data_IF_136389058599
#
_entry.id   IF_136389058599
#
_cell.length_a   1.000
_cell.length_b   1.000
_cell.length_c   1.000
_cell.angle_alpha   90.00
_cell.angle_beta   90.00
_cell.angle_gamma   90.00
#
_symmetry.space_group_name_H-M   'P 1'
#
loop_
_entity.id
_entity.type
_entity.pdbx_description
1 polymer ?
#
# COMPACT_ATOMS: atom_id res chain seq x y z
N UNK A 1 15.57 22.05 7.40
CA UNK A 1 15.19 21.90 6.08
C UNK A 1 15.58 20.13 5.38
N UNK A 2 15.08 19.33 4.92
CA UNK A 2 14.82 18.17 4.69
C UNK A 2 16.50 18.07 3.87
N UNK A 3 17.15 17.07 4.44
CA UNK A 3 18.49 16.42 3.72
C UNK A 3 18.16 16.63 2.48
N UNK A 4 19.17 16.94 1.60
CA UNK A 4 19.22 16.87 -0.05
C UNK A 4 19.13 15.84 -0.88
N UNK A 5 18.69 14.66 0.33
CA UNK A 5 18.95 13.68 -0.40
C UNK A 5 17.63 12.63 -0.30
N UNK A 6 16.61 13.43 0.69
CA UNK A 6 15.51 12.89 0.97
C UNK A 6 14.62 13.81 0.56
N UNK A 7 15.28 15.48 -0.19
CA UNK A 7 14.12 16.34 -1.05
C UNK A 7 14.20 15.39 -2.53
N UNK A 8 15.34 14.58 -3.03
CA UNK A 8 15.22 14.14 -4.23
C UNK A 8 14.37 12.92 -4.22
N UNK A 9 14.43 12.86 -3.36
CA UNK A 9 13.02 11.37 -2.86
C UNK A 9 12.02 11.57 -2.98
N UNK A 10 11.73 12.85 -2.53
CA UNK A 10 10.47 13.58 -2.24
C UNK A 10 9.56 13.98 -3.95
N UNK A 11 10.46 14.80 -3.94
CA UNK A 11 10.42 15.26 -5.62
C UNK A 11 10.25 14.05 -6.46
N UNK A 12 10.61 13.07 -6.73
CA UNK A 12 10.94 12.00 -7.47
C UNK A 12 9.19 11.35 -7.30
N UNK A 13 9.25 11.30 -5.70
CA UNK A 13 7.62 10.62 -5.62
C UNK A 13 6.41 10.82 -5.38
N UNK A 14 7.14 12.19 -5.58
CA UNK A 14 5.46 13.06 -6.03
C UNK A 14 5.54 13.53 -7.51
N UNK A 15 6.46 13.35 -8.36
CA UNK A 15 6.38 13.77 -9.83
C UNK A 15 5.78 12.32 -10.49
N UNK A 16 6.39 10.53 -9.49
CA UNK A 16 5.83 9.86 -10.26
C UNK A 16 4.96 9.03 -9.41
N UNK A 17 3.63 9.71 -8.53
CA UNK A 17 3.24 9.14 -8.11
C UNK A 17 3.08 7.91 -7.16
N UNK A 18 4.55 8.20 -6.46
CA UNK A 18 5.20 7.40 -5.24
C UNK A 18 6.32 5.83 -6.03
N UNK A 19 6.24 6.33 -7.22
CA UNK A 19 7.96 5.56 -7.58
C UNK A 19 9.14 6.52 -7.73
N UNK A 20 10.05 5.44 -7.37
CA UNK A 20 11.08 6.58 -6.92
C UNK A 20 12.19 4.87 -7.27
N UNK A 21 13.21 5.65 -8.48
CA UNK A 21 14.07 4.21 -9.18
C UNK A 21 14.72 3.89 -7.81
N UNK A 22 16.48 3.42 -8.57
CA UNK A 22 17.70 3.40 -7.83
C UNK A 22 17.73 2.55 -6.61
N UNK A 23 18.07 2.62 -5.67
CA UNK A 23 18.07 1.67 -4.39
C UNK A 23 16.60 1.61 -3.91
N UNK A 24 15.71 2.20 -4.66
CA UNK A 24 14.16 1.94 -4.08
C UNK A 24 13.14 1.62 -5.13
N UNK A 25 14.16 1.02 -5.91
CA UNK A 25 13.03 0.66 -7.20
C UNK A 25 12.66 -0.34 -6.87
N UNK A 26 10.79 -0.97 -6.75
CA UNK A 26 10.25 -1.51 -6.34
C UNK A 26 10.30 -1.80 -4.86
N UNK A 27 10.11 -0.35 -4.39
CA UNK A 27 10.06 -0.45 -2.46
C UNK A 27 8.17 0.21 -2.51
N UNK A 28 7.73 -0.58 -1.37
CA UNK A 28 6.88 0.24 -0.71
C UNK A 28 7.27 1.75 -0.16
N UNK A 29 7.11 2.86 -0.90
CA UNK A 29 7.48 4.02 0.32
C UNK A 29 6.02 4.59 0.69
N UNK A 30 6.30 5.53 1.66
CA UNK A 30 5.46 6.61 1.62
C UNK A 30 6.03 8.10 2.03
N UNK A 31 5.56 9.43 2.04
CA UNK A 31 5.66 10.04 2.60
C UNK A 31 5.38 10.70 3.88
N UNK A 32 5.76 10.69 4.99
CA UNK A 32 5.22 11.13 6.05
C UNK A 32 5.60 12.34 6.59
N UNK A 33 4.83 13.58 6.79
CA UNK A 33 4.75 14.98 7.15
C UNK A 33 4.29 14.41 8.59
N UNK A 34 5.61 15.07 9.10
CA UNK A 34 5.35 14.97 11.19
C UNK A 34 5.15 16.50 11.35
N UNK A 35 4.48 16.69 12.15
CA UNK A 35 4.95 19.01 13.00
C UNK A 35 6.40 18.51 14.27
N UNK A 36 7.32 19.01 14.02
CA UNK A 36 8.32 19.64 14.94
C UNK A 36 8.10 19.38 16.14
N UNK A 37 8.65 18.56 17.12
CA UNK A 37 8.54 18.84 18.41
C UNK A 37 8.73 19.87 18.66
N UNK A 38 10.21 20.95 18.31
CA UNK A 38 10.30 21.91 18.76
C UNK A 38 9.81 23.02 18.05
N UNK A 39 10.12 22.37 16.77
CA UNK A 39 9.44 24.00 15.77
C UNK A 39 8.08 24.31 15.44
N UNK A 40 7.26 23.29 15.78
CA UNK A 40 5.83 23.30 15.14
C UNK A 40 5.81 23.20 14.00
N UNK A 41 6.74 23.74 13.01
CA UNK A 41 6.55 23.49 11.84
C UNK A 41 6.69 21.85 11.10
N UNK A 42 6.21 21.88 9.66
CA UNK A 42 6.06 20.36 8.67
C UNK A 42 7.28 19.96 8.53
N UNK A 43 7.63 18.62 8.77
CA UNK A 43 9.08 17.97 7.94
C UNK A 43 8.54 16.73 7.20
N UNK A 44 8.90 16.51 5.90
CA UNK A 44 8.38 15.18 5.42
C UNK A 44 9.82 14.46 5.35
N UNK A 45 9.64 12.96 5.50
CA UNK A 45 10.38 12.31 5.24
C UNK A 45 9.63 10.88 4.44
N UNK A 46 10.88 10.54 3.40
CA UNK A 46 10.83 9.30 3.45
C UNK A 46 10.85 7.91 3.38
N UNK A 47 10.06 6.83 3.85
CA UNK A 47 10.17 5.90 4.99
C UNK A 47 9.70 4.59 3.79
N UNK A 48 10.07 3.71 3.97
CA UNK A 48 9.97 2.34 3.95
C UNK A 48 8.22 2.10 4.88
N UNK A 49 8.02 1.05 4.09
CA UNK A 49 6.15 0.89 5.08
C UNK A 49 5.71 -0.46 5.07
N UNK A 50 5.32 -0.98 5.77
CA UNK A 50 4.70 -2.60 5.86
C UNK A 50 3.39 -2.50 5.63
N UNK A 51 2.68 -3.03 5.06
CA UNK A 51 0.64 -3.66 5.23
C UNK A 51 0.81 -4.37 6.36
N UNK A 52 -0.15 -3.64 7.05
CA UNK A 52 -0.35 -4.46 8.38
C UNK A 52 -2.14 -4.81 9.00
N UNK A 53 -2.77 -5.21 7.31
CA UNK A 53 -3.86 -5.19 7.87
C UNK A 53 -4.61 -4.18 7.84
N UNK A 54 -6.32 -4.39 7.67
CA UNK A 54 -7.37 -2.99 8.30
C UNK A 54 -6.66 -1.71 7.25
N UNK A 55 -7.00 -1.03 8.09
CA UNK A 55 -6.64 0.76 7.41
C UNK A 55 -5.14 1.24 8.27
N UNK A 56 -4.13 0.78 8.12
CA UNK A 56 -2.78 0.88 9.28
C UNK A 56 -1.87 0.69 8.22
N UNK A 57 -1.00 1.01 8.34
CA UNK A 57 0.62 1.02 7.90
C UNK A 57 1.53 0.77 8.75
N UNK A 58 2.52 0.10 9.01
CA UNK A 58 3.63 0.16 9.86
C UNK A 58 4.93 0.82 8.84
N UNK A 59 5.57 2.01 9.97
CA UNK A 59 7.05 2.12 9.84
C UNK A 59 7.94 2.18 10.74
N UNK A 60 9.39 1.60 9.99
CA UNK A 60 10.41 1.20 11.42
C UNK A 60 10.84 2.42 11.63
N UNK A 61 11.29 3.15 12.95
CA UNK A 61 12.52 4.21 13.07
C UNK A 61 13.90 3.37 13.31
N UNK A 62 13.86 2.67 12.05
CA UNK A 62 15.41 2.14 12.51
C UNK A 62 17.31 3.60 12.28
N UNK A 63 16.18 4.25 11.71
CA UNK A 63 17.53 5.30 11.12
C UNK A 63 19.10 4.62 10.61
N UNK A 64 18.96 3.23 10.07
CA UNK A 64 20.07 3.16 9.28
C UNK A 64 21.16 2.17 11.10
N UNK A 65 20.01 2.15 12.34
CA UNK A 65 20.93 1.69 13.27
C UNK A 65 21.97 2.63 13.69
N UNK A 66 21.34 3.32 13.56
CA UNK A 66 22.40 4.65 14.25
C UNK A 66 21.43 4.84 15.65
N UNK A 67 22.68 4.85 16.95
CA UNK A 67 21.96 4.99 18.56
C UNK A 67 20.89 5.47 18.95
N UNK A 68 20.00 7.16 18.27
CA UNK A 68 19.57 7.97 18.37
C UNK A 68 18.35 7.67 17.40
N UNK A 69 17.18 7.65 17.69
CA UNK A 69 15.93 7.48 16.95
C UNK A 69 16.04 8.42 16.35
N UNK A 70 15.26 8.41 14.92
CA UNK A 70 15.32 9.85 13.56
C UNK A 70 14.06 10.73 14.27
N UNK A 71 14.79 12.21 13.87
CA UNK A 71 14.15 13.25 14.10
C UNK A 71 12.04 13.32 14.19
N UNK A 72 11.80 12.40 12.79
CA UNK A 72 10.52 12.34 12.84
C UNK A 72 9.56 11.32 13.52
N UNK A 73 10.47 10.43 14.51
CA UNK A 73 9.72 9.60 15.67
C UNK A 73 9.56 10.31 16.81
N UNK A 74 10.58 11.32 17.32
CA UNK A 74 10.77 12.32 18.46
C UNK A 74 9.14 13.17 18.31
N UNK A 75 8.84 13.50 16.28
CA UNK A 75 7.63 14.54 16.18
C UNK A 75 6.52 14.09 16.25
N UNK A 76 6.61 12.66 16.11
CA UNK A 76 5.24 11.92 15.97
C UNK A 76 4.82 11.38 17.80
N UNK A 77 6.25 11.47 18.46
CA UNK A 77 5.87 11.19 19.80
C UNK A 77 5.27 12.19 20.51
N UNK A 78 5.58 13.79 19.70
CA UNK A 78 5.02 15.16 20.67
C UNK A 78 3.66 15.29 20.05
N UNK A 79 3.56 15.24 18.72
CA UNK A 79 2.62 15.00 17.76
C UNK A 79 2.27 14.07 17.36
N UNK A 80 0.92 13.37 17.69
CA UNK A 80 1.11 12.13 16.86
C UNK A 80 -0.26 12.04 15.75
N UNK A 81 -0.50 13.22 15.48
CA UNK A 81 -1.04 13.44 14.03
C UNK A 81 -0.33 13.60 12.80
N UNK A 82 -0.52 12.74 11.97
CA UNK A 82 0.63 13.11 10.83
C UNK A 82 -0.04 12.83 9.69
N UNK A 83 0.54 13.45 8.07
CA UNK A 83 -0.04 13.21 6.99
C UNK A 83 0.80 11.77 6.26
N UNK A 84 0.18 11.31 5.39
CA UNK A 84 0.67 10.07 4.87
C UNK A 84 0.39 10.35 3.38
N UNK A 85 1.34 10.67 2.65
CA UNK A 85 0.93 10.52 1.29
C UNK A 85 1.45 9.30 0.61
N UNK A 86 0.63 8.44 -0.55
CA UNK A 86 0.73 6.87 -0.71
C UNK A 86 1.15 6.73 -2.27
N UNK A 87 1.88 7.99 -2.95
CA UNK A 87 1.89 8.54 -3.87
C UNK A 87 0.54 8.63 -4.67
N UNK A 88 -0.56 7.98 -4.53
CA UNK A 88 -1.79 8.76 -5.26
C UNK A 88 -2.81 8.96 -3.89
N UNK A 89 -2.50 8.17 -2.85
CA UNK A 89 -3.61 8.94 -1.41
C UNK A 89 -3.13 9.46 -0.71
N UNK A 90 -3.70 10.57 -0.45
CA UNK A 90 -2.82 12.01 1.10
C UNK A 90 -4.30 11.40 1.96
N UNK A 91 -3.90 10.81 2.79
CA UNK A 91 -4.74 11.21 4.16
C UNK A 91 -4.25 11.77 5.65
N UNK A 92 -4.98 11.78 6.86
CA UNK A 92 -4.40 11.84 7.73
C UNK A 92 -4.45 11.04 8.62
N UNK A 93 -3.23 10.86 9.69
CA UNK A 93 -3.28 9.99 9.89
C UNK A 93 -2.81 10.06 11.34
N UNK A 94 -3.40 8.83 12.73
CA UNK A 94 -2.31 9.10 14.25
C UNK A 94 -1.81 7.77 13.79
N UNK A 95 -0.41 8.71 14.58
CA UNK A 95 0.58 7.96 15.09
C UNK A 95 0.41 6.96 15.78
N UNK A 96 0.65 5.60 15.98
CA UNK A 96 0.93 4.68 17.48
C UNK A 96 1.79 4.32 17.42
N UNK A 97 2.91 4.15 18.65
CA UNK A 97 4.18 3.17 18.99
C UNK A 97 3.70 2.40 19.60
N UNK A 98 4.37 1.55 18.74
CA UNK A 98 3.35 -0.02 18.94
C UNK A 98 4.24 -0.64 20.89
N UNK A 99 3.48 -1.38 21.43
CA UNK A 99 4.20 -1.76 22.46
C UNK A 99 5.18 -3.03 22.72
N UNK A 100 5.85 -3.35 23.47
CA UNK A 100 6.94 -4.16 22.89
C UNK A 100 6.21 -5.62 22.49
N UNK A 101 5.66 -5.81 23.00
CA UNK A 101 4.81 -7.11 21.97
C UNK A 101 4.33 -7.37 20.83
N UNK A 102 3.70 -6.24 20.79
CA UNK A 102 2.75 -5.90 19.17
C UNK A 102 4.62 -5.79 17.99
N UNK A 103 5.38 -4.76 18.87
CA UNK A 103 6.62 -4.34 18.46
C UNK A 103 7.36 -5.57 17.77
N UNK A 104 7.37 -6.55 18.91
CA UNK A 104 8.28 -7.50 18.25
C UNK A 104 7.67 -8.47 17.15
N UNK A 105 6.25 -8.73 17.07
CA UNK A 105 5.55 -9.41 16.58
C UNK A 105 5.90 -8.83 15.33
N UNK A 106 5.66 -7.06 15.16
CA UNK A 106 5.63 -6.67 13.73
C UNK A 106 7.37 -6.41 13.19
N UNK A 107 8.38 -6.50 14.06
CA UNK A 107 9.51 -6.42 13.49
C UNK A 107 10.03 -7.72 13.22
N UNK A 108 9.87 -8.91 13.69
CA UNK A 108 10.02 -10.27 13.21
C UNK A 108 9.32 -10.46 11.61
N UNK A 109 8.27 -10.10 11.52
CA UNK A 109 7.68 -10.20 10.18
C UNK A 109 8.04 -9.10 9.15
N UNK A 110 9.25 -7.89 9.61
CA UNK A 110 10.03 -7.24 8.76
C UNK A 110 11.36 -7.63 8.87
N UNK A 111 11.70 -8.78 9.99
CA UNK A 111 12.85 -9.42 9.28
C UNK A 111 13.18 -10.90 8.60
N UNK A 112 11.79 -11.26 8.68
CA UNK A 112 11.24 -12.46 7.60
C UNK A 112 10.82 -11.66 5.91
N UNK A 113 10.48 -10.61 6.00
CA UNK A 113 10.66 -10.20 4.86
C UNK A 113 11.54 -9.66 3.93
N UNK A 114 13.00 -9.11 5.29
CA UNK A 114 14.02 -8.46 4.75
C UNK A 114 15.25 -8.43 6.12
N UNK A 115 16.23 -9.53 5.92
CA UNK A 115 16.78 -9.61 7.35
C UNK A 115 17.88 -8.73 7.52
N UNK A 116 18.15 -7.49 6.33
CA UNK A 116 18.39 -6.45 6.36
C UNK A 116 17.95 -5.71 7.70
N UNK A 117 16.63 -5.71 8.08
CA UNK A 117 16.25 -5.04 9.58
C UNK A 117 16.89 -5.66 10.79
N UNK A 118 17.43 -6.77 10.66
CA UNK A 118 18.04 -7.60 11.88
C UNK A 118 19.76 -7.21 11.85
N UNK A 119 20.00 -6.43 10.51
CA UNK A 119 21.42 -5.75 10.42
C UNK A 119 21.24 -4.51 11.09
N UNK A 120 20.60 -4.05 11.20
CA UNK A 120 20.00 -2.84 11.66
C UNK A 120 19.95 -2.66 13.57
N UNK A 121 19.24 -3.59 13.70
CA UNK A 121 18.77 -4.38 15.26
C UNK A 121 20.47 -4.23 15.81
N UNK A 122 20.84 -5.03 15.39
CA UNK A 122 22.68 -5.65 15.67
C UNK A 122 23.18 -4.20 15.90
N UNK A 123 23.07 -2.93 15.12
CA UNK A 123 24.14 -2.02 15.22
C UNK A 123 24.09 -0.91 16.25
N UNK A 124 22.61 -1.39 17.54
CA UNK A 124 22.48 -0.28 18.02
C UNK A 124 22.10 -1.11 19.11
N UNK A 125 21.92 -0.71 20.67
CA UNK A 125 21.72 -1.25 21.59
C UNK A 125 19.87 -1.03 21.81
N UNK A 126 19.98 0.21 21.18
CA UNK A 126 18.30 0.43 21.73
C UNK A 126 17.18 -0.71 21.03
N UNK A 127 16.54 -0.46 21.39
CA UNK A 127 14.90 -1.53 20.86
C UNK A 127 14.89 0.13 19.74
N UNK A 128 14.62 -0.61 18.48
CA UNK A 128 14.19 -0.26 17.50
C UNK A 128 12.78 0.08 17.16
N UNK A 129 11.94 0.85 17.22
CA UNK A 129 10.76 1.48 17.66
C UNK A 129 10.01 0.56 15.84
N UNK A 130 8.90 0.33 16.29
CA UNK A 130 7.73 0.56 14.73
C UNK A 130 6.37 1.35 15.64
N UNK A 131 6.19 1.64 14.24
CA UNK A 131 5.18 2.75 14.53
C UNK A 131 3.51 2.24 13.56
N UNK A 132 2.54 2.17 14.03
CA UNK A 132 1.41 1.75 13.26
C UNK A 132 0.94 3.15 13.04
N UNK A 133 0.97 3.84 11.94
CA UNK A 133 0.07 4.55 11.07
C UNK A 133 -1.74 4.49 10.95
N UNK A 134 -2.30 5.27 11.85
CA UNK A 134 -3.70 4.71 11.27
C UNK A 134 -4.37 5.50 10.62
N UNK A 135 -5.52 5.54 9.34
CA UNK A 135 -5.83 6.28 9.20
C UNK A 135 -7.04 6.66 9.73
N UNK A 136 -6.94 8.11 9.40
CA UNK A 136 -8.00 9.25 10.57
C UNK A 136 -9.63 8.76 9.76
N UNK A 137 -10.34 8.23 10.82
CA UNK A 137 -11.64 8.31 10.20
C UNK A 137 -12.24 9.29 9.13
N UNK A 138 -12.78 9.54 7.75
CA UNK A 138 -13.40 10.53 7.11
C UNK A 138 -14.74 10.46 6.63
N UNK A 139 -15.64 11.31 6.29
CA UNK A 139 -16.62 11.37 5.14
C UNK A 139 -15.84 11.20 3.81
N UNK A 140 -16.67 10.42 3.20
CA UNK A 140 -16.46 10.72 1.92
C UNK A 140 -15.16 9.09 1.42
N UNK A 141 -14.59 9.25 -0.11
CA UNK A 141 -13.96 8.74 -0.46
C UNK A 141 -12.48 9.23 -0.14
N UNK A 142 -11.32 8.17 -0.76
CA UNK A 142 -9.45 8.87 -0.41
C UNK A 142 -9.95 10.16 -1.49
N UNK A 143 -8.84 11.14 -0.64
CA UNK A 143 -8.65 12.23 -1.91
C UNK A 143 -7.48 12.11 -2.70
N UNK A 144 -7.94 11.97 -4.14
CA UNK A 144 -6.86 11.81 -4.90
C UNK A 144 -6.31 12.63 -5.96
N UNK A 145 -5.28 12.78 -6.16
CA UNK A 145 -4.59 14.03 -7.01
C UNK A 145 -4.77 14.33 -8.55
N UNK A 146 -6.16 13.96 -9.12
CA UNK A 146 -5.99 13.88 -10.51
C UNK A 146 -7.10 15.29 -11.67
N UNK A 147 -6.22 15.29 -12.37
CA UNK A 147 -7.14 16.35 -13.25
C UNK A 147 -8.52 15.96 -13.84
N UNK A 148 -8.49 14.83 -13.95
CA UNK A 148 -9.65 14.11 -13.91
C UNK A 148 -10.38 13.02 -13.49
N UNK A 149 -11.67 12.66 -13.37
CA UNK A 149 -12.01 11.34 -13.00
C UNK A 149 -11.62 10.09 -13.79
N UNK A 150 -11.21 10.44 -14.79
CA UNK A 150 -10.30 9.31 -15.83
C UNK A 150 -9.39 9.04 -15.41
N UNK A 151 -8.58 9.98 -15.16
CA UNK A 151 -7.40 10.25 -14.51
C UNK A 151 -7.44 9.33 -12.96
N UNK A 152 -7.94 9.74 -12.25
CA UNK A 152 -8.36 9.27 -10.88
C UNK A 152 -8.30 7.86 -11.05
N UNK A 153 -9.09 7.28 -11.36
CA UNK A 153 -9.60 5.68 -12.17
C UNK A 153 -8.23 5.26 -12.05
N UNK A 154 -7.33 5.54 -13.59
CA UNK A 154 -5.87 4.96 -13.74
C UNK A 154 -5.11 4.93 -13.11
N UNK A 155 -4.68 5.80 -11.83
CA UNK A 155 -4.10 5.95 -10.78
C UNK A 155 -4.56 5.39 -9.66
N UNK A 156 -5.67 4.85 -9.39
CA UNK A 156 -5.84 3.87 -8.32
C UNK A 156 -5.46 2.28 -9.12
N UNK A 157 -5.43 2.41 -10.43
CA UNK A 157 -5.34 0.99 -10.92
C UNK A 157 -4.01 0.72 -11.23
N UNK A 158 -3.10 1.45 -11.12
CA UNK A 158 -1.61 1.52 -11.45
C UNK A 158 -1.35 1.08 -10.10
N UNK A 159 -2.16 1.50 -8.81
CA UNK A 159 -1.58 1.30 -7.55
C UNK A 159 -2.09 -0.06 -6.74
N UNK A 160 -2.51 -0.80 -8.06
CA UNK A 160 -2.98 -2.27 -7.97
C UNK A 160 -1.92 -3.07 -8.60
N UNK A 161 -1.89 -2.82 -9.79
CA UNK A 161 -0.87 -3.55 -10.85
C UNK A 161 0.83 -3.13 -10.18
N UNK A 162 0.70 -2.22 -9.32
CA UNK A 162 1.89 -2.55 -8.43
C UNK A 162 2.22 -3.06 -7.54
N UNK A 163 1.24 -2.92 -6.80
CA UNK A 163 1.24 -4.18 -5.82
C UNK A 163 0.75 -5.74 -6.19
N UNK A 164 0.58 -6.28 -7.09
CA UNK A 164 0.44 -7.26 -7.69
C UNK A 164 1.97 -7.86 -8.15
N UNK A 165 2.61 -6.68 -9.40
CA UNK A 165 4.07 -7.11 -9.45
C UNK A 165 5.10 -7.24 -7.94
N UNK A 166 5.12 -6.32 -6.64
CA UNK A 166 5.74 -6.14 -5.88
C UNK A 166 5.25 -7.56 -4.88
N UNK A 167 3.63 -8.05 -4.70
CA UNK A 167 3.62 -9.51 -4.34
C UNK A 167 4.51 -10.63 -5.02
N UNK A 168 4.07 -10.42 -6.91
CA UNK A 168 4.73 -11.61 -7.32
C UNK A 168 6.50 -11.67 -7.22
N UNK A 169 6.85 -10.51 -6.72
CA UNK A 169 8.49 -10.46 -6.98
C UNK A 169 8.73 -10.84 -5.30
N UNK A 170 8.35 -10.38 -4.62
CA UNK A 170 8.12 -11.08 -2.99
C UNK A 170 8.16 -12.65 -3.01
N UNK A 171 7.11 -13.42 -4.17
CA UNK A 171 7.38 -14.66 -4.21
C UNK A 171 8.30 -15.54 -4.55
N UNK A 172 9.17 -14.63 -5.40
CA UNK A 172 10.12 -14.58 -6.52
C UNK A 172 11.79 -14.95 -5.66
N UNK A 173 11.85 -13.72 -4.66
CA UNK A 173 12.63 -13.05 -4.14
C UNK A 173 13.37 -14.08 -3.17
N UNK A 174 12.04 -14.85 -2.09
CA UNK A 174 12.03 -15.43 -0.64
C UNK A 174 12.51 -16.76 -1.23
N UNK A 175 14.17 -16.64 -0.33
CA UNK A 175 14.87 -17.87 -0.77
C UNK A 175 14.57 -19.17 0.12
N UNK A 176 13.50 -19.16 1.22
CA UNK A 176 14.02 -19.64 2.49
C UNK A 176 13.00 -20.82 3.09
N UNK A 177 12.18 -21.46 2.12
CA UNK A 177 11.57 -22.83 2.34
C UNK A 177 10.00 -22.65 2.05
N UNK A 178 9.52 -23.64 1.61
CA UNK A 178 8.42 -23.58 1.26
C UNK A 178 6.66 -22.66 1.79
N UNK A 179 7.30 -22.89 3.11
CA UNK A 179 5.99 -21.49 4.07
C UNK A 179 5.95 -19.90 3.13
N UNK A 180 4.99 -19.99 3.36
CA UNK A 180 3.90 -18.70 3.21
C UNK A 180 4.45 -17.65 4.43
N UNK A 181 5.54 -16.61 3.88
CA UNK A 181 6.39 -15.59 5.22
C UNK A 181 4.77 -15.17 5.81
N UNK A 182 4.69 -14.42 6.79
CA UNK A 182 3.67 -14.26 7.74
C UNK A 182 3.28 -12.55 6.82
N UNK A 183 4.22 -11.74 7.03
CA UNK A 183 3.88 -10.33 5.95
C UNK A 183 4.08 -10.32 4.32
N UNK A 184 4.05 -11.38 3.60
CA UNK A 184 3.58 -11.64 2.51
C UNK A 184 2.14 -11.98 2.56
N UNK A 185 1.36 -13.05 3.50
CA UNK A 185 0.05 -13.00 3.84
C UNK A 185 -0.85 -11.86 3.90
N UNK A 186 -0.06 -11.35 4.88
CA UNK A 186 -0.63 -9.96 4.91
C UNK A 186 -0.70 -9.04 3.78
N UNK A 187 -0.15 -9.13 2.78
CA UNK A 187 0.45 -8.23 1.64
C UNK A 187 -0.87 -8.85 0.57
N UNK A 188 -1.25 -9.83 0.32
CA UNK A 188 -2.50 -10.45 0.08
C UNK A 188 -3.59 -9.97 0.55
N UNK A 189 -3.68 -10.14 1.36
CA UNK A 189 -5.03 -10.18 1.93
C UNK A 189 -5.44 -8.45 1.99
N UNK A 190 -4.45 -7.57 2.24
CA UNK A 190 -4.80 -6.46 2.20
C UNK A 190 -4.88 -5.75 0.60
N UNK A 191 -4.52 -6.41 -0.48
CA UNK A 191 -4.67 -6.33 -1.54
C UNK A 191 -5.92 -6.72 -1.77
N UNK A 192 -6.59 -7.73 -1.58
CA UNK A 192 -7.81 -8.39 -1.86
C UNK A 192 -8.57 -7.40 -0.89
N UNK A 193 -8.35 -6.66 0.05
CA UNK A 193 -9.47 -5.84 0.49
C UNK A 193 -9.70 -4.82 -0.32
N UNK A 194 -8.35 -4.47 -0.41
CA UNK A 194 -8.62 -3.28 -1.36
C UNK A 194 -9.15 -3.41 -2.90
N UNK A 195 -9.21 -4.16 -3.48
CA UNK A 195 -10.31 -4.57 -4.51
C UNK A 195 -11.41 -4.86 -4.39
N UNK A 196 -11.72 -5.49 -3.52
CA UNK A 196 -13.31 -5.64 -3.31
C UNK A 196 -13.97 -4.46 -2.65
N UNK A 197 -13.29 -3.34 -2.26
CA UNK A 197 -13.53 -1.69 -2.13
C UNK A 197 -14.35 -1.18 -3.61
N UNK A 198 -12.74 -1.07 -3.87
CA UNK A 198 -12.89 -0.73 -5.36
C UNK A 198 -13.87 -0.57 -6.45
N UNK A 199 -13.71 -2.16 -6.63
CA UNK A 199 -15.14 -2.57 -7.52
C UNK A 199 -16.30 -2.45 -6.59
N UNK A 200 -16.54 -2.83 -5.40
CA UNK A 200 -17.88 -2.51 -4.65
C UNK A 200 -18.00 -0.90 -4.85
N UNK A 201 -17.22 -0.06 -5.07
CA UNK A 201 -17.81 1.51 -5.01
C UNK A 201 -17.62 1.68 -6.57
N UNK A 202 -17.24 0.93 -7.24
CA UNK A 202 -17.43 1.29 -8.87
C UNK A 202 -19.22 0.65 -9.27
N UNK A 203 -19.15 -0.73 -8.23
CA UNK A 203 -20.78 -1.17 -8.79
C UNK A 203 -21.97 -0.44 -8.10
N UNK A 204 -21.38 0.42 -6.81
CA UNK A 204 -22.73 0.95 -6.11
C UNK A 204 -22.98 2.35 -6.58
N UNK A 205 -21.63 2.98 -6.83
CA UNK A 205 -21.86 4.53 -6.99
C UNK A 205 -21.54 5.12 -8.53
N UNK A 206 -20.18 4.50 -9.20
CA UNK A 206 -19.26 5.31 -9.95
C UNK A 206 -20.40 4.60 -11.16
N UNK A 207 -20.65 3.39 -11.56
CA UNK A 207 -21.75 2.89 -12.60
C UNK A 207 -23.00 3.61 -12.90
N UNK A 208 -23.25 3.19 -11.69
CA UNK A 208 -25.25 3.95 -11.75
C UNK A 208 -24.81 5.66 -11.71
N UNK A 209 -23.53 6.11 -11.34
CA UNK A 209 -24.03 7.54 -12.00
C UNK A 209 -23.86 7.67 -13.40
N UNK A 210 -22.49 7.29 -13.84
CA UNK A 210 -22.52 6.96 -15.44
C UNK A 210 -23.86 6.73 -16.37
N UNK A 211 -24.31 5.69 -15.67
CA UNK A 211 -25.17 5.06 -16.71
C UNK A 211 -26.67 6.07 -16.95
N UNK A 212 -26.80 6.93 -16.20
CA UNK A 212 -27.78 8.16 -16.60
C UNK A 212 -27.34 9.04 -17.49
N UNK A 213 -26.21 9.14 -17.66
CA UNK A 213 -25.61 10.19 -18.61
C UNK A 213 -25.16 9.23 -19.68
N UNK A 214 -25.14 8.53 -19.71
CA UNK A 214 -24.03 7.62 -21.03
C UNK A 214 -24.68 6.45 -20.81
N UNK A 215 -26.50 6.37 -21.48
CA UNK A 215 -26.83 4.83 -21.38
C UNK A 215 -26.11 3.86 -22.82
N UNK A 216 -25.42 4.75 -23.68
CA UNK A 216 -25.01 3.63 -24.83
C UNK A 216 -23.70 3.02 -24.27
N UNK A 217 -23.14 3.34 -22.42
CA UNK A 217 -21.80 2.30 -22.27
C UNK A 217 -23.12 0.97 -21.24
N UNK A 218 -24.57 0.67 -21.47
CA UNK A 218 -24.82 -0.14 -20.32
C UNK A 218 -24.32 -1.42 -20.56
N UNK A 219 -23.63 -1.78 -22.22
CA UNK A 219 -23.43 -3.38 -22.36
C UNK A 219 -21.87 -3.35 -21.55
N UNK A 220 -21.25 -2.24 -21.55
CA UNK A 220 -19.85 -2.07 -21.08
C UNK A 220 -19.50 -2.13 -19.54
N UNK A 221 -21.39 -1.56 -19.03
CA UNK A 221 -21.45 -2.12 -17.19
C UNK A 221 -21.59 -3.44 -16.99
N UNK A 222 -22.73 -3.91 -17.88
CA UNK A 222 -22.86 -5.21 -17.46
C UNK A 222 -22.18 -6.37 -17.67
N UNK A 223 -20.48 -6.11 -18.89
CA UNK A 223 -19.47 -6.63 -18.59
C UNK A 223 -19.18 -6.53 -17.91
N UNK A 224 -18.19 -5.31 -17.39
CA UNK A 224 -17.79 -4.83 -16.33
C UNK A 224 -18.43 -5.81 -14.62
N UNK A 225 -19.18 -5.84 -14.33
CA UNK A 225 -19.99 -6.11 -13.15
C UNK A 225 -19.69 -7.65 -13.70
N UNK A 226 -19.84 -8.45 -14.26
CA UNK A 226 -19.70 -9.45 -14.15
C UNK A 226 -17.92 -10.25 -14.31
N UNK A 227 -17.30 -9.35 -14.46
CA UNK A 227 -15.43 -9.18 -14.19
C UNK A 227 -15.56 -8.92 -12.65
N UNK A 228 -16.13 -8.25 -12.33
CA UNK A 228 -16.28 -8.04 -10.70
C UNK A 228 -16.62 -9.30 -10.01
N UNK A 229 -17.85 -9.92 -10.42
CA UNK A 229 -18.18 -11.35 -10.09
C UNK A 229 -17.03 -12.41 -9.81
N UNK A 230 -16.39 -12.10 -11.08
CA UNK A 230 -15.24 -13.39 -11.53
C UNK A 230 -14.05 -13.39 -10.41
N UNK A 231 -13.61 -11.82 -10.55
CA UNK A 231 -12.63 -11.30 -9.89
C UNK A 231 -13.25 -11.64 -7.89
N UNK A 232 -13.66 -11.18 -7.64
CA UNK A 232 -14.53 -11.74 -6.24
C UNK A 232 -14.41 -12.90 -5.96
N UNK A 233 -14.35 -14.15 -6.82
CA UNK A 233 -14.17 -16.07 -6.62
C UNK A 233 -12.24 -15.79 -6.89
N UNK A 234 -11.63 -15.41 -7.67
CA UNK A 234 -10.45 -15.73 -7.46
C UNK A 234 -9.72 -14.85 -6.15
N UNK A 235 -10.38 -13.54 -5.72
CA UNK A 235 -10.09 -12.95 -4.46
C UNK A 235 -10.07 -14.21 -3.05
N UNK A 236 -11.42 -13.99 -3.38
CA UNK A 236 -12.14 -15.69 -2.31
C UNK A 236 -11.03 -16.95 -2.45
N UNK A 237 -10.82 -17.19 -3.11
CA UNK A 237 -10.11 -18.19 -3.71
C UNK A 237 -8.59 -18.35 -2.77
N UNK A 238 -7.63 -16.63 -3.37
CA UNK A 238 -6.32 -16.50 -3.29
C UNK A 238 -6.64 -16.55 -1.36
N UNK A 239 -7.54 -15.40 -0.73
CA UNK A 239 -7.31 -15.27 0.54
C UNK A 239 -7.59 -16.92 1.48
N UNK A 240 -8.71 -17.44 0.95
CA UNK A 240 -8.48 -19.05 1.51
C UNK A 240 -7.24 -19.85 1.33
N UNK A 241 -6.11 -20.08 0.23
CA UNK A 241 -5.03 -20.48 0.22
C UNK A 241 -4.07 -19.92 0.85
N UNK A 242 -3.78 -18.33 1.08
CA UNK A 242 -2.71 -17.71 1.57
C UNK A 242 -3.34 -17.26 3.16
N UNK A 243 -4.53 -18.13 3.73
CA UNK A 243 -4.72 -18.52 5.29
C UNK A 243 -5.16 -19.60 5.65
N UNK A 244 -4.33 -20.43 4.93
CA UNK A 244 -4.21 -21.77 5.60
C UNK A 244 -3.41 -22.18 6.41
N UNK A 245 -3.05 -22.72 7.33
CA UNK A 245 -2.54 -22.82 8.23
C UNK A 245 -0.86 -23.72 7.86
N UNK A 246 -1.05 -23.99 6.81
CA UNK A 246 -0.05 -24.74 5.89
C UNK A 246 0.34 -24.01 4.63
N UNK A 247 -0.37 -22.71 4.27
CA UNK A 247 0.00 -22.41 3.23
C UNK A 247 1.67 -22.18 2.64
N UNK A 248 1.95 -22.61 1.74
CA UNK A 248 3.55 -22.11 0.74
C UNK A 248 2.99 -21.70 -0.25
N UNK A 249 3.88 -21.12 -0.92
CA UNK A 249 4.49 -20.76 -2.08
C UNK A 249 3.77 -21.24 -3.44
N UNK A 250 4.07 -22.58 -3.30
CA UNK A 250 3.66 -23.10 -4.09
C UNK A 250 1.97 -23.30 -4.88
N UNK A 251 0.81 -23.29 -4.05
CA UNK A 251 -0.34 -23.15 -3.87
C UNK A 251 -0.71 -21.58 -4.15
N UNK A 252 0.07 -20.51 -3.37
CA UNK A 252 -0.49 -19.79 -3.48
C UNK A 252 0.07 -18.47 -4.63
N UNK A 253 1.09 -19.11 -5.63
CA UNK A 253 1.58 -18.44 -6.97
C UNK A 253 0.57 -18.83 -8.20
N UNK A 254 0.08 -19.63 -7.94
CA UNK A 254 -0.82 -19.54 -9.19
C UNK A 254 -2.25 -19.05 -9.18
N UNK A 255 -2.89 -19.00 -8.19
CA UNK A 255 -3.60 -18.23 -7.74
C UNK A 255 -3.52 -16.36 -8.01
N UNK A 256 -2.23 -15.70 -7.36
CA UNK A 256 -1.96 -14.77 -7.66
C UNK A 256 -1.40 -14.45 -9.13
N UNK A 257 -1.80 -15.18 -9.84
CA UNK A 257 -0.61 -15.19 -11.47
C UNK A 257 -1.95 -15.20 -12.09
N UNK A 258 -3.37 -16.08 -11.85
CA UNK A 258 -4.90 -16.10 -12.08
C UNK A 258 -5.17 -14.77 -12.18
N UNK A 259 -5.25 -14.26 -10.72
CA UNK A 259 -5.99 -13.15 -10.26
C UNK A 259 -5.29 -12.18 -11.17
N UNK A 260 -3.93 -11.74 -11.63
CA UNK A 260 -3.20 -10.91 -12.14
C UNK A 260 -3.68 -11.05 -13.80
N UNK A 261 -3.59 -12.20 -13.96
CA UNK A 261 -4.34 -11.85 -15.63
C UNK A 261 -5.23 -11.43 -16.22
N UNK A 262 -6.46 -12.24 -15.08
CA UNK A 262 -7.98 -10.94 -14.88
C UNK A 262 -7.75 -9.86 -14.70
N UNK A 263 -7.26 -9.76 -13.37
CA UNK A 263 -7.56 -8.62 -13.47
C UNK A 263 -6.61 -7.26 -14.55
N UNK A 264 -5.54 -7.44 -14.69
CA UNK A 264 -4.88 -7.23 -15.73
C UNK A 264 -6.14 -6.36 -17.63
N UNK A 265 -6.64 -7.94 -17.60
CA UNK A 265 -7.28 -7.99 -18.70
C UNK A 265 -9.09 -6.93 -18.28
N UNK A 266 -9.48 -6.71 -17.02
CA UNK A 266 -10.54 -6.02 -16.58
C UNK A 266 -9.85 -4.64 -16.55
N UNK A 267 -9.44 -4.31 -15.90
CA UNK A 267 -8.49 -2.24 -16.02
C UNK A 267 -7.91 -1.81 -17.27
N UNK A 268 -7.81 -2.85 -18.37
CA UNK A 268 -7.96 -1.96 -19.53
C UNK A 268 -8.39 -1.89 -20.11
N UNK A 269 -9.73 -3.07 -20.08
CA UNK A 269 -10.93 -2.85 -20.84
C UNK A 269 -11.86 -1.55 -20.11
N UNK A 270 -11.73 -1.72 -18.65
CA UNK A 270 -12.69 -0.17 -18.47
C UNK A 270 -11.74 0.39 -18.30
N UNK A 271 -10.86 1.04 -18.41
CA UNK A 271 -10.20 1.82 -18.92
C UNK A 271 -10.58 2.60 -20.66
N UNK A 272 -10.49 1.59 -21.40
CA UNK A 272 -10.94 2.04 -22.42
C UNK A 272 -11.75 2.49 -22.76
N UNK A 273 -13.04 1.80 -22.03
CA UNK A 273 -14.12 1.99 -21.92
C UNK A 273 -14.95 3.38 -21.23
N UNK A 274 -14.31 2.98 -20.33
CA UNK A 274 -14.67 5.37 -19.63
C UNK A 274 -13.95 6.09 -19.84
N UNK A 275 -13.04 6.13 -20.63
CA UNK A 275 -12.25 7.02 -20.91
C UNK A 275 -12.58 8.66 -21.71
N UNK A 276 -14.02 8.00 -22.49
CA UNK A 276 -14.98 8.94 -23.05
C UNK A 276 -15.97 9.77 -21.93
N UNK A 277 -16.10 8.82 -21.05
CA UNK A 277 -17.30 8.93 -20.43
C UNK A 277 -16.47 10.09 -18.99
N UNK A 278 -15.26 10.28 -18.85
CA UNK A 278 -14.73 10.51 -17.18
C UNK A 278 -13.84 11.63 -17.87
N UNK A 279 -13.98 12.00 -18.87
CA UNK A 279 -12.79 13.29 -19.18
C UNK A 279 -13.11 14.73 -18.76
#
# INVERSE_FOLDING_TARGET
MPNPFNQQIIDEFRAHRGRVGGPFEGARLLLLTTTGARTGTPHTTPLGYYPDGGERVLVIASAGGAPRHPDWFHNLVAHPQVTVETGVFTYEATAVVLDRAARDEAFARAVESDPGWAEYQAKTDRVIPVVALRENPRPGPPRIEASSPGEAIRAVHDVFRRELALIRKEFAASGGGPALGAQLRINCLTLCKGLDNHHAGEDIALFPSLEGRHPELAPAFDRLRREHERIAVLLNDLRRVVSAPDADRAGALPEVERLTDELEAHLTYEEAQLAAALR
#
